data_IF_387010741228
#
_entry.id   IF_387010741228
#
_cell.length_a   1.000
_cell.length_b   1.000
_cell.length_c   1.000
_cell.angle_alpha   90.00
_cell.angle_beta   90.00
_cell.angle_gamma   90.00
#
_symmetry.space_group_name_H-M   'P 1'
#
loop_
_entity.id
_entity.type
_entity.pdbx_description
1 polymer ?
#
# COMPACT_ATOMS: atom_id res chain seq x y z
N UNK A 1 26.40 -17.92 25.89
CA UNK A 1 25.08 -17.56 26.14
C UNK A 1 23.83 -18.10 26.71
N UNK A 2 23.75 -17.75 27.60
CA UNK A 2 22.33 -18.56 28.55
C UNK A 2 21.18 -17.70 27.60
N UNK A 3 20.60 -18.29 26.96
CA UNK A 3 19.35 -17.55 26.83
C UNK A 3 18.44 -17.75 27.65
N UNK A 4 17.96 -17.26 28.83
CA UNK A 4 16.51 -17.39 29.53
C UNK A 4 15.87 -17.82 28.99
N UNK A 5 14.68 -18.89 28.36
CA UNK A 5 13.76 -19.25 28.24
C UNK A 5 13.13 -18.41 27.94
N UNK A 6 12.61 -18.02 28.85
CA UNK A 6 11.38 -16.72 29.36
C UNK A 6 11.89 -15.39 28.68
N UNK A 7 13.18 -15.10 28.14
CA UNK A 7 13.02 -13.89 27.24
C UNK A 7 12.71 -13.72 25.83
N UNK A 8 12.16 -14.79 25.65
CA UNK A 8 12.09 -15.27 23.83
C UNK A 8 10.60 -15.69 23.72
N UNK A 9 9.58 -15.16 24.17
CA UNK A 9 8.38 -15.16 24.09
C UNK A 9 8.01 -14.46 22.24
N UNK A 10 8.33 -15.92 21.59
CA UNK A 10 8.15 -15.87 19.86
C UNK A 10 7.19 -14.86 20.07
N UNK A 11 5.74 -14.63 21.04
CA UNK A 11 4.67 -13.41 20.10
C UNK A 11 5.60 -12.12 21.14
N UNK A 12 6.21 -11.91 21.68
CA UNK A 12 6.52 -10.37 21.93
C UNK A 12 7.52 -10.24 21.22
N UNK A 13 7.28 -8.74 20.81
CA UNK A 13 8.38 -7.89 20.13
C UNK A 13 9.19 -6.64 21.37
N UNK A 14 9.92 -7.41 21.68
CA UNK A 14 11.26 -6.36 22.43
C UNK A 14 11.86 -5.20 21.29
N UNK A 15 10.84 -4.28 21.35
CA UNK A 15 11.56 -2.85 20.88
C UNK A 15 12.67 -2.15 21.93
N UNK A 16 13.72 -2.74 21.45
CA UNK A 16 14.78 -1.85 22.51
C UNK A 16 14.84 -0.13 22.23
N UNK A 17 13.79 0.51 22.68
CA UNK A 17 13.54 2.30 22.46
C UNK A 17 14.53 2.45 23.85
N UNK A 18 15.72 3.52 23.30
CA UNK A 18 16.40 4.03 24.49
C UNK A 18 15.46 4.51 25.56
N UNK A 19 15.75 3.44 26.78
CA UNK A 19 15.41 3.47 27.32
C UNK A 19 15.84 4.64 28.50
N UNK A 20 14.97 5.52 28.77
CA UNK A 20 15.04 6.28 29.97
C UNK A 20 15.70 5.21 31.43
N UNK A 21 16.53 5.49 32.29
CA UNK A 21 16.60 4.91 33.72
C UNK A 21 15.29 5.24 34.63
N UNK A 22 14.83 3.65 34.35
CA UNK A 22 13.66 3.39 35.22
C UNK A 22 12.19 3.26 34.61
N UNK A 23 12.53 3.22 32.92
CA UNK A 23 10.99 2.91 32.40
C UNK A 23 11.70 1.58 32.24
N UNK A 24 10.88 0.41 32.21
CA UNK A 24 10.54 -0.79 31.79
C UNK A 24 9.48 -0.73 30.86
N UNK A 25 10.30 -0.93 29.31
CA UNK A 25 9.22 -0.59 28.30
C UNK A 25 8.44 -2.05 28.45
N UNK A 26 7.53 -2.65 28.65
CA UNK A 26 6.81 -3.85 27.87
C UNK A 26 6.86 -4.35 26.80
N UNK A 27 7.30 -5.29 26.29
CA UNK A 27 6.90 -5.86 24.69
C UNK A 27 5.94 -5.71 24.43
N UNK A 28 5.73 -5.51 23.06
CA UNK A 28 4.26 -5.50 22.97
C UNK A 28 3.81 -6.55 21.79
N UNK A 29 2.94 -7.55 22.07
CA UNK A 29 3.10 -8.86 22.00
C UNK A 29 2.89 -8.20 20.51
N UNK A 30 2.77 -9.66 19.05
CA UNK A 30 2.63 -9.30 18.02
C UNK A 30 1.34 -8.67 17.21
N UNK A 31 -0.11 -9.07 18.29
CA UNK A 31 -1.25 -9.00 17.98
C UNK A 31 -1.34 -7.40 18.05
N UNK A 32 -0.64 -7.22 19.45
CA UNK A 32 -1.21 -5.90 20.09
C UNK A 32 -0.27 -4.73 18.99
N UNK A 33 1.00 -5.14 18.42
CA UNK A 33 1.79 -4.32 17.40
C UNK A 33 0.57 -4.28 16.06
N UNK A 34 0.22 -5.67 15.74
CA UNK A 34 -0.69 -5.48 14.57
C UNK A 34 -1.84 -4.62 14.25
N UNK A 35 -2.68 -4.76 15.75
CA UNK A 35 -3.72 -4.01 16.24
C UNK A 35 -3.72 -2.13 16.06
N UNK A 36 -2.10 -2.13 16.94
CA UNK A 36 -1.76 -0.80 16.28
C UNK A 36 -1.73 -0.21 15.24
N UNK A 37 -0.76 -1.09 14.06
CA UNK A 37 -0.84 -0.84 13.08
C UNK A 37 -1.94 -0.85 12.50
N UNK A 38 -2.78 -1.16 12.54
CA UNK A 38 -4.54 -1.42 11.87
C UNK A 38 -4.82 0.03 12.35
N UNK A 39 -4.54 0.30 13.78
CA UNK A 39 -5.48 1.28 14.22
C UNK A 39 -4.86 2.84 13.45
N UNK A 40 -3.67 3.16 12.62
CA UNK A 40 -3.38 3.84 12.24
C UNK A 40 -2.96 4.17 10.66
N UNK A 41 -3.53 2.83 10.00
CA UNK A 41 -3.77 3.29 8.88
C UNK A 41 -4.55 4.06 8.55
N UNK A 42 -4.43 4.97 7.10
CA UNK A 42 -5.07 5.42 6.27
C UNK A 42 -4.99 5.28 5.02
N UNK A 43 -6.19 5.53 4.54
CA UNK A 43 -6.67 5.53 3.28
C UNK A 43 -6.59 6.87 2.29
N UNK A 44 -6.42 7.04 0.83
CA UNK A 44 -6.62 7.98 -0.08
C UNK A 44 -6.84 7.53 -1.60
N UNK A 45 -7.59 7.77 -1.59
CA UNK A 45 -8.63 7.10 -3.01
C UNK A 45 -8.25 8.48 -3.95
N UNK A 46 -7.67 7.90 -5.16
CA UNK A 46 -7.58 8.56 -6.44
C UNK A 46 -8.41 7.91 -7.32
N UNK A 47 -8.96 8.92 -8.36
CA UNK A 47 -9.43 8.46 -9.89
C UNK A 47 -8.77 9.11 -10.60
N UNK A 48 -8.38 8.51 -12.07
CA UNK A 48 -7.94 8.44 -12.91
C UNK A 48 -8.77 8.42 -14.29
N UNK A 49 -8.44 9.50 -15.59
CA UNK A 49 -9.29 9.02 -16.43
C UNK A 49 -8.00 8.63 -17.40
N UNK A 50 -8.18 7.65 -17.52
CA UNK A 50 -6.65 6.68 -18.52
C UNK A 50 -6.92 7.05 -20.03
N UNK A 51 -6.03 7.54 -20.44
CA UNK A 51 -6.64 7.94 -22.30
C UNK A 51 -5.95 6.76 -22.87
N UNK A 52 -6.17 6.42 -23.85
CA UNK A 52 -5.72 5.09 -24.96
C UNK A 52 -4.25 5.97 -25.15
N UNK A 53 -3.22 5.02 -25.25
CA UNK A 53 -1.61 5.00 -25.50
C UNK A 53 -0.93 4.79 -23.88
N UNK A 54 0.02 5.56 -23.15
CA UNK A 54 1.00 5.51 -21.98
C UNK A 54 0.11 6.84 -21.22
N UNK A 55 0.15 6.50 -20.11
CA UNK A 55 0.07 8.09 -19.40
C UNK A 55 1.04 7.37 -17.93
N UNK A 56 1.36 8.41 -16.71
CA UNK A 56 1.28 8.67 -15.81
C UNK A 56 0.89 9.46 -15.05
N UNK A 57 1.09 8.99 -13.63
CA UNK A 57 -0.29 9.36 -12.71
C UNK A 57 0.60 9.54 -11.81
N UNK A 58 0.99 11.01 -11.36
CA UNK A 58 1.76 11.21 -9.96
C UNK A 58 0.71 11.30 -8.91
N UNK A 59 0.73 10.39 -7.49
CA UNK A 59 0.27 10.65 -6.38
C UNK A 59 0.92 11.03 -5.41
N UNK A 60 -0.10 12.33 -4.67
CA UNK A 60 0.55 12.61 -3.48
C UNK A 60 -0.21 12.20 -2.30
N UNK A 61 0.42 11.48 -1.41
CA UNK A 61 -0.01 11.27 -0.47
C UNK A 61 0.36 12.72 0.65
N UNK A 62 -0.30 12.02 1.78
CA UNK A 62 -0.08 13.04 3.20
C UNK A 62 1.24 13.19 3.62
N UNK A 63 1.67 14.52 3.33
CA UNK A 63 3.10 14.87 4.46
C UNK A 63 3.60 13.85 5.51
N UNK A 64 2.80 13.78 5.92
CA UNK A 64 3.02 12.77 7.22
C UNK A 64 2.96 11.62 7.19
N UNK A 65 2.56 11.01 5.86
CA UNK A 65 2.95 9.28 5.32
C UNK A 65 4.41 8.84 5.91
N UNK A 66 4.44 8.18 6.44
CA UNK A 66 5.68 7.46 6.53
C UNK A 66 5.93 6.16 6.67
N UNK A 67 5.19 5.59 6.04
CA UNK A 67 4.58 3.94 5.36
C UNK A 67 3.93 3.52 4.67
N UNK A 68 3.69 3.65 3.10
CA UNK A 68 3.39 2.93 2.67
C UNK A 68 2.97 1.71 2.40
N UNK A 69 1.81 1.38 2.62
CA UNK A 69 1.39 -0.31 3.43
C UNK A 69 0.99 -1.36 1.98
N UNK A 70 0.27 -0.58 1.25
CA UNK A 70 -0.36 -0.68 -0.01
C UNK A 70 -0.79 -0.69 -0.94
N UNK A 71 -1.51 -1.54 -2.10
CA UNK A 71 -2.75 -0.51 -2.88
C UNK A 71 -3.64 -1.57 -3.72
N UNK A 72 -4.79 -1.33 -3.65
CA UNK A 72 -5.87 -1.80 -4.68
C UNK A 72 -6.17 -1.01 -5.63
N UNK A 73 -6.72 -1.41 -6.85
CA UNK A 73 -7.49 -0.93 -8.03
C UNK A 73 -9.13 -1.33 -7.52
N UNK A 74 -9.75 -0.47 -8.11
CA UNK A 74 -11.09 -0.55 -7.56
C UNK A 74 -11.73 -0.40 -9.37
N UNK A 75 -12.28 -1.03 -9.77
CA UNK A 75 -12.84 -0.99 -10.75
C UNK A 75 -14.34 -0.27 -10.83
N UNK A 76 -14.71 0.97 -11.48
CA UNK A 76 -15.99 1.39 -11.61
C UNK A 76 -16.37 2.08 -13.02
N UNK A 77 -17.21 2.16 -13.41
CA UNK A 77 -17.86 3.04 -14.23
C UNK A 77 -17.49 4.57 -14.11
N UNK A 78 -17.94 4.96 -15.19
CA UNK A 78 -18.23 6.70 -15.43
C UNK A 78 -18.59 7.45 -14.56
N UNK A 79 -19.90 6.34 -14.41
CA UNK A 79 -21.27 6.85 -13.27
C UNK A 79 -20.84 6.14 -11.93
N UNK A 80 -19.43 6.32 -11.16
CA UNK A 80 -19.40 5.22 -9.90
C UNK A 80 -19.89 4.06 -9.80
N UNK A 81 -20.31 3.57 -10.75
CA UNK A 81 -21.10 1.91 -10.45
C UNK A 81 -20.24 1.01 -10.24
N UNK A 82 -19.86 -0.22 -9.46
CA UNK A 82 -19.09 -1.19 -9.44
C UNK A 82 -19.20 -2.18 -10.49
N UNK A 83 -18.18 -2.46 -11.01
CA UNK A 83 -17.78 -3.33 -12.07
C UNK A 83 -16.34 -4.89 -11.54
N UNK A 84 -16.90 -5.63 -12.51
CA UNK A 84 -15.90 -7.05 -12.23
C UNK A 84 -13.90 -6.61 -12.76
N UNK A 85 -13.87 -5.83 -13.13
CA UNK A 85 -12.88 -5.74 -13.89
C UNK A 85 -12.47 -4.40 -14.71
N UNK A 86 -11.48 -4.24 -14.73
CA UNK A 86 -10.79 -2.82 -15.85
C UNK A 86 -10.91 -3.91 -17.25
N UNK A 87 -11.18 -3.05 -18.47
CA UNK A 87 -11.85 -4.13 -19.74
C UNK A 87 -10.66 -3.22 -20.59
N UNK A 88 -10.42 -1.85 -20.61
CA UNK A 88 -9.19 -1.79 -21.34
C UNK A 88 -7.98 -1.41 -21.37
N UNK A 89 -7.52 -0.96 -19.91
CA UNK A 89 -6.55 -0.85 -19.37
C UNK A 89 -6.07 -2.15 -19.43
N UNK A 90 -4.76 -2.41 -20.52
CA UNK A 90 -3.61 -3.37 -20.59
C UNK A 90 -2.59 -3.56 -19.26
N UNK A 91 -2.32 -2.69 -19.01
CA UNK A 91 -1.18 -3.23 -17.76
C UNK A 91 -1.22 -1.82 -17.17
N UNK A 92 -0.44 -1.87 -15.69
CA UNK A 92 0.03 -0.73 -14.88
C UNK A 92 1.27 -1.04 -14.51
N UNK A 93 2.34 0.00 -14.06
CA UNK A 93 3.89 -0.10 -13.52
C UNK A 93 3.74 0.91 -12.36
N UNK A 94 3.72 0.34 -10.84
CA UNK A 94 3.91 1.65 -10.05
C UNK A 94 5.34 1.54 -9.14
N UNK A 95 5.91 2.67 -8.92
CA UNK A 95 7.00 2.98 -8.78
C UNK A 95 7.10 4.07 -7.80
N UNK A 96 8.14 4.07 -6.84
CA UNK A 96 8.71 4.73 -5.42
C UNK A 96 9.68 5.50 -5.73
N UNK A 97 10.00 6.78 -6.17
CA UNK A 97 10.98 7.07 -6.61
C UNK A 97 11.02 6.27 -7.82
N UNK A 98 12.67 5.95 -8.20
CA UNK A 98 13.20 5.09 -9.45
C UNK A 98 13.33 3.83 -8.92
N UNK A 99 12.61 3.52 -8.34
CA UNK A 99 12.25 2.26 -8.11
C UNK A 99 11.54 1.32 -8.43
N UNK A 100 10.81 0.40 -9.47
CA UNK A 100 9.54 -0.07 -9.91
C UNK A 100 9.39 -1.45 -8.82
N UNK A 101 8.26 -1.21 -7.84
CA UNK A 101 7.26 -2.16 -7.50
C UNK A 101 6.90 -3.01 -8.32
N UNK A 102 6.02 -2.66 -9.03
CA UNK A 102 5.21 -3.10 -9.96
C UNK A 102 6.02 -2.86 -11.38
N UNK A 103 5.56 -4.01 -12.20
CA UNK A 103 6.32 -3.40 -13.67
C UNK A 103 5.30 -4.57 -14.36
N UNK A 104 4.26 -3.61 -15.28
CA UNK A 104 3.55 -4.22 -16.12
C UNK A 104 2.70 -5.04 -15.68
N UNK A 105 2.02 -5.32 -14.49
CA UNK A 105 1.12 -5.74 -14.29
C UNK A 105 -0.46 -5.76 -14.65
N UNK A 106 -0.91 -6.77 -15.29
CA UNK A 106 -2.97 -5.91 -15.03
C UNK A 106 -3.54 -5.72 -13.70
N UNK A 107 -4.16 -4.71 -14.12
CA UNK A 107 -4.42 -4.33 -12.93
C UNK A 107 -5.74 -4.82 -12.20
N UNK A 108 -6.03 -5.93 -13.21
CA UNK A 108 -7.82 -6.97 -12.57
C UNK A 108 -6.58 -7.72 -11.79
N UNK A 109 -5.43 -8.10 -11.64
CA UNK A 109 -5.05 -8.78 -10.98
C UNK A 109 -4.81 -8.56 -9.04
N UNK A 110 -4.88 -7.01 -9.50
CA UNK A 110 -4.78 -6.34 -8.06
C UNK A 110 -6.09 -5.16 -7.40
N UNK A 111 -7.03 -6.10 -7.81
CA UNK A 111 -8.47 -5.68 -7.37
C UNK A 111 -8.90 -6.47 -6.34
N UNK A 112 -9.62 -6.14 -4.99
CA UNK A 112 -10.18 -7.42 -4.26
C UNK A 112 -10.91 -8.53 -4.69
N UNK A 113 -11.33 -8.39 -5.51
CA UNK A 113 -12.13 -9.97 -5.99
C UNK A 113 -10.95 -10.71 -6.24
N UNK A 114 -9.52 -10.54 -6.39
CA UNK A 114 -8.74 -11.64 -7.03
C UNK A 114 -7.51 -11.85 -5.72
N UNK A 115 -7.86 -10.82 -5.00
CA UNK A 115 -6.88 -10.76 -3.70
C UNK A 115 -7.89 -10.98 -2.74
N UNK A 116 -7.09 -12.13 -1.85
CA UNK A 116 -7.75 -12.32 -0.55
C UNK A 116 -7.99 -11.26 0.62
N UNK A 117 -6.71 -10.50 0.08
CA UNK A 117 -6.68 -9.66 1.12
C UNK A 117 -7.56 -8.00 0.85
N UNK A 118 -7.40 -6.55 1.82
CA UNK A 118 -8.19 -5.71 1.56
C UNK A 118 -7.32 -4.97 0.59
N UNK A 119 -5.87 -5.37 0.47
CA UNK A 119 -5.42 -4.51 -0.51
C UNK A 119 -3.65 -5.55 -1.13
N UNK A 120 -3.60 -5.11 -2.20
CA UNK A 120 -1.90 -5.83 -2.22
C UNK A 120 -0.78 -5.12 -1.24
N UNK A 121 -0.06 -6.13 -0.55
CA UNK A 121 0.67 -5.67 0.79
C UNK A 121 2.23 -5.10 0.19
N UNK A 122 2.52 -4.11 -0.10
CA UNK A 122 3.91 -3.40 -0.16
C UNK A 122 4.73 -2.35 0.56
N UNK A 123 4.96 -3.05 1.90
CA UNK A 123 5.65 -1.67 2.60
C UNK A 123 6.78 -0.94 2.11
N UNK A 124 6.55 0.04 2.18
CA UNK A 124 7.85 0.97 1.93
C UNK A 124 7.55 2.21 3.04
N UNK A 125 9.15 1.95 3.31
CA UNK A 125 9.31 3.10 4.30
C UNK A 125 8.64 5.01 3.31
N UNK A 126 8.30 5.70 3.95
CA UNK A 126 8.23 6.52 3.15
C UNK A 126 9.02 8.41 3.66
N UNK A 127 9.42 9.02 2.94
CA UNK A 127 10.00 10.71 2.98
C UNK A 127 8.81 11.64 2.77
N UNK A 128 8.85 12.65 3.35
CA UNK A 128 8.26 13.82 2.56
C UNK A 128 8.37 13.99 1.36
N UNK A 129 9.29 13.72 0.61
CA UNK A 129 9.62 14.06 -0.70
C UNK A 129 9.40 12.92 -1.57
N UNK A 130 8.68 11.62 -1.37
CA UNK A 130 8.93 10.47 -1.95
C UNK A 130 8.25 10.84 -3.53
N UNK A 131 8.55 10.51 -4.89
CA UNK A 131 7.80 10.45 -6.20
C UNK A 131 7.06 9.17 -6.05
N UNK A 132 5.95 9.29 -5.97
CA UNK A 132 5.01 7.93 -5.97
C UNK A 132 4.48 8.14 -7.65
N UNK A 133 4.43 7.29 -8.42
CA UNK A 133 3.95 7.25 -9.51
C UNK A 133 3.34 6.09 -10.20
N UNK A 134 2.27 5.98 -11.07
CA UNK A 134 1.32 5.15 -11.63
C UNK A 134 1.53 5.44 -13.63
N UNK A 135 2.11 4.41 -13.94
CA UNK A 135 1.81 4.34 -15.11
C UNK A 135 1.26 3.33 -15.92
N UNK A 136 0.16 3.71 -16.54
CA UNK A 136 -0.75 2.90 -17.38
C UNK A 136 -0.41 2.87 -18.88
N UNK A 137 -0.24 1.50 -19.27
CA UNK A 137 -0.97 1.50 -20.56
C UNK A 137 -2.06 0.53 -20.91
N UNK A 138 -2.40 1.85 -21.56
CA UNK A 138 -4.23 1.37 -22.57
C UNK A 138 -4.61 1.85 -23.62
N UNK A 139 -4.36 0.37 -24.46
CA UNK A 139 -4.33 -0.01 -25.98
C UNK A 139 -5.51 0.29 -26.61
N UNK A 140 -6.52 0.23 -25.36
CA UNK A 140 -8.02 -0.18 -26.37
C UNK A 140 -8.73 1.39 -25.92
N UNK A 141 -10.11 1.40 -25.29
CA UNK A 141 -10.36 2.68 -24.72
C UNK A 141 -10.06 3.55 -23.65
N UNK A 142 -10.47 4.41 -23.44
CA UNK A 142 -10.36 5.56 -22.33
C UNK A 142 -10.88 4.93 -21.29
N UNK A 143 -10.68 4.98 -20.27
CA UNK A 143 -11.10 4.32 -18.95
C UNK A 143 -11.20 4.94 -18.10
N UNK A 144 -12.28 5.13 -16.63
CA UNK A 144 -11.64 5.55 -15.46
C UNK A 144 -10.78 4.88 -14.48
N UNK A 145 -10.17 4.87 -13.76
CA UNK A 145 -9.30 3.73 -12.71
C UNK A 145 -9.19 4.43 -11.35
N UNK A 146 -9.73 3.59 -10.73
CA UNK A 146 -9.70 4.15 -9.22
C UNK A 146 -8.69 3.37 -9.02
N UNK A 147 -8.21 3.86 -7.67
CA UNK A 147 -6.82 3.36 -6.70
C UNK A 147 -6.94 3.82 -4.93
N UNK A 148 -7.26 2.86 -4.44
CA UNK A 148 -6.90 2.88 -2.88
C UNK A 148 -5.60 3.05 -2.59
N UNK A 149 -4.60 3.90 -1.98
CA UNK A 149 -3.93 3.71 -1.17
C UNK A 149 -3.68 3.58 0.35
N UNK A 150 -3.57 2.51 0.98
CA UNK A 150 -3.19 2.57 2.46
C UNK A 150 -2.00 3.04 2.93
N UNK A 151 -1.59 3.71 3.85
CA UNK A 151 -0.31 4.14 4.15
C UNK A 151 -0.44 4.21 6.15
N UNK A 152 0.58 4.31 6.60
CA UNK A 152 1.20 5.28 8.15
C UNK A 152 1.36 6.40 8.26
#
# INVERSE_FOLDING_TARGET
>A
MNFKKGNLNPDALSINAPQFPGQQVKGLSIDQVRTLIKKQIRMKGFSFNVATGSSTQNIQLSGTARILMGLVFVPRTVAGVPVTGFANIGSVSFKVNNEIIIENADPNFLTTLLMNDEYYYIPRPLSGTDEITLQFTNPLLAEVCNVLFYYI
#
